data_IF_162612788021
#
_entry.id   IF_162612788021
#
_cell.length_a   1.000
_cell.length_b   1.000
_cell.length_c   1.000
_cell.angle_alpha   90.00
_cell.angle_beta   90.00
_cell.angle_gamma   90.00
#
_symmetry.space_group_name_H-M   'P 1'
#
loop_
_entity.id
_entity.type
_entity.pdbx_description
1 polymer ?
#
# COMPACT_ATOMS: atom_id res chain seq x y z
N UNK A 1 -8.90 8.99 21.36
CA UNK A 1 -9.40 8.91 20.04
C UNK A 1 -7.98 9.59 18.86
N UNK A 2 -7.87 8.77 18.34
CA UNK A 2 -6.29 8.75 17.42
C UNK A 2 -6.59 10.01 16.45
N UNK A 3 -5.37 10.36 16.33
CA UNK A 3 -5.67 11.86 15.53
C UNK A 3 -5.55 11.19 14.29
N UNK A 4 -6.77 12.24 13.41
CA UNK A 4 -7.28 11.58 12.39
C UNK A 4 -6.40 11.46 10.78
N UNK A 5 -6.28 10.06 10.25
CA UNK A 5 -5.95 10.10 9.28
C UNK A 5 -4.62 9.08 9.65
N UNK A 6 -3.97 9.00 11.33
CA UNK A 6 -3.12 7.83 11.38
C UNK A 6 -3.45 6.93 11.50
N UNK A 7 -2.45 5.80 11.66
CA UNK A 7 -2.91 4.69 12.00
C UNK A 7 -3.54 4.10 13.23
N UNK A 8 -4.25 3.23 13.03
CA UNK A 8 -5.55 3.21 14.10
C UNK A 8 -4.93 3.22 15.49
N UNK A 9 -3.68 2.20 16.20
CA UNK A 9 -2.96 2.25 17.17
C UNK A 9 -2.09 3.17 17.29
N UNK A 10 -2.05 4.77 17.19
CA UNK A 10 -1.08 5.50 16.85
C UNK A 10 -1.29 6.14 17.95
N UNK A 11 -1.84 6.27 18.84
CA UNK A 11 -1.75 7.34 20.09
C UNK A 11 -1.94 5.91 20.92
N UNK A 12 -1.71 4.96 20.36
CA UNK A 12 -1.59 3.67 21.74
C UNK A 12 0.16 3.75 21.52
N UNK A 13 1.00 3.40 20.64
CA UNK A 13 2.30 3.75 20.09
C UNK A 13 2.81 5.13 20.82
N UNK A 14 2.48 6.12 20.71
CA UNK A 14 2.55 7.76 21.24
C UNK A 14 2.76 7.38 22.89
N UNK A 15 1.30 6.93 23.05
CA UNK A 15 1.43 6.90 24.88
C UNK A 15 2.58 6.30 25.59
N UNK A 16 2.62 5.11 24.48
CA UNK A 16 4.03 3.71 25.32
C UNK A 16 5.41 4.71 25.16
N UNK A 17 5.29 5.49 23.76
CA UNK A 17 6.63 6.08 24.24
C UNK A 17 7.20 7.14 24.89
N UNK A 18 5.86 8.00 24.96
CA UNK A 18 6.10 8.86 26.40
C UNK A 18 6.29 8.45 27.51
N UNK A 19 5.84 7.02 28.03
CA UNK A 19 6.18 6.09 29.05
C UNK A 19 7.87 5.74 29.06
N UNK A 20 8.47 5.77 28.09
CA UNK A 20 9.58 5.44 27.86
C UNK A 20 9.64 3.94 27.35
N UNK A 21 8.52 3.43 27.24
CA UNK A 21 8.50 2.12 27.16
C UNK A 21 9.02 1.49 25.61
N UNK A 22 9.85 0.50 25.52
CA UNK A 22 10.67 0.11 24.97
C UNK A 22 9.87 -1.29 23.99
N UNK A 23 8.37 -1.30 23.54
CA UNK A 23 8.21 -2.55 23.56
C UNK A 23 7.67 -2.97 22.09
N UNK A 24 7.91 -1.94 20.85
CA UNK A 24 7.40 -2.43 19.75
C UNK A 24 8.19 -3.50 19.10
N UNK A 25 8.24 -4.32 18.38
CA UNK A 25 8.84 -4.72 17.51
C UNK A 25 9.24 -4.67 16.16
N UNK A 26 9.39 -3.26 16.47
CA UNK A 26 10.36 -2.37 14.83
C UNK A 26 11.26 -2.43 14.83
N UNK A 27 11.89 -2.63 14.16
CA UNK A 27 13.77 -2.91 13.83
C UNK A 27 14.63 -1.56 13.44
N UNK A 28 14.05 -0.31 13.52
CA UNK A 28 14.47 0.73 13.32
C UNK A 28 13.90 1.87 14.37
N UNK A 29 15.01 3.06 14.37
CA UNK A 29 14.82 4.02 15.30
C UNK A 29 12.90 4.49 15.03
N UNK A 30 13.07 4.98 15.87
CA UNK A 30 11.65 5.81 16.48
C UNK A 30 11.23 6.90 15.16
N UNK A 31 12.33 7.45 15.12
CA UNK A 31 12.08 8.47 13.81
C UNK A 31 11.78 8.51 12.80
N UNK A 32 12.37 7.01 12.14
CA UNK A 32 11.38 5.74 11.56
C UNK A 32 10.10 5.42 11.07
N UNK A 33 9.84 5.42 12.30
CA UNK A 33 8.03 5.05 12.69
C UNK A 33 7.10 5.85 12.52
N UNK A 34 7.72 7.41 13.11
CA UNK A 34 7.63 8.82 13.23
C UNK A 34 6.98 8.92 11.55
N UNK A 35 7.91 8.65 10.52
CA UNK A 35 8.05 8.90 9.15
C UNK A 35 6.87 7.99 8.50
N UNK A 36 7.38 7.03 9.00
CA UNK A 36 5.41 5.90 8.26
C UNK A 36 4.64 6.56 8.66
N UNK A 37 4.35 6.86 9.93
CA UNK A 37 3.32 7.55 10.08
C UNK A 37 2.92 9.25 9.49
N UNK A 38 3.25 10.02 9.11
CA UNK A 38 3.40 11.04 8.85
C UNK A 38 3.29 10.82 7.01
N UNK A 39 3.93 10.02 6.42
CA UNK A 39 3.46 9.42 5.13
C UNK A 39 2.16 8.89 4.72
N UNK A 40 1.66 7.59 5.77
CA UNK A 40 0.55 7.15 6.02
C UNK A 40 -0.62 8.16 6.12
N UNK A 41 -0.52 9.00 7.21
CA UNK A 41 -1.33 10.46 7.02
C UNK A 41 -1.54 10.91 6.03
N UNK A 42 -0.60 11.39 4.74
CA UNK A 42 -0.92 11.76 3.94
C UNK A 42 -1.06 11.12 2.83
N UNK A 43 -0.93 9.64 3.04
CA UNK A 43 -1.48 8.70 1.66
C UNK A 43 -3.12 8.44 2.22
N UNK A 44 -3.74 8.46 3.24
CA UNK A 44 -5.42 7.88 3.61
C UNK A 44 -5.91 9.33 3.35
N UNK A 45 -4.95 10.09 3.70
CA UNK A 45 -5.80 11.79 3.65
C UNK A 45 -6.00 12.17 2.21
N UNK A 46 -5.23 11.76 1.07
CA UNK A 46 -5.21 12.27 -0.27
C UNK A 46 -6.41 12.18 -0.71
N UNK A 47 -7.39 13.12 -1.62
CA UNK A 47 -8.33 13.48 -2.11
C UNK A 47 -8.57 13.63 -3.58
N UNK A 48 -7.27 13.84 -4.10
CA UNK A 48 -7.38 13.91 -5.25
C UNK A 48 -6.39 14.95 -5.74
N UNK A 49 -6.04 15.91 -7.06
CA UNK A 49 -5.88 16.15 -7.81
C UNK A 49 -6.78 17.59 -8.76
N UNK A 50 -5.94 18.99 -8.25
CA UNK A 50 -6.77 19.92 -9.30
C UNK A 50 -6.13 19.87 -10.39
N UNK A 51 -7.42 19.80 -11.68
CA UNK A 51 -6.24 19.77 -12.97
C UNK A 51 -6.86 20.48 -14.03
N UNK A 52 -6.65 21.83 -14.10
CA UNK A 52 -7.23 23.02 -15.23
C UNK A 52 -7.27 22.34 -16.29
N UNK A 53 -8.40 22.74 -17.32
CA UNK A 53 -8.29 21.96 -18.88
C UNK A 53 -8.43 20.81 -19.38
N UNK A 54 -8.33 19.71 -18.29
CA UNK A 54 -8.38 18.36 -18.04
C UNK A 54 -9.72 17.70 -17.63
N UNK A 55 -10.58 16.87 -18.76
CA UNK A 55 -11.75 15.93 -18.62
C UNK A 55 -11.43 15.42 -17.13
N UNK A 56 -12.32 15.45 -15.98
CA UNK A 56 -12.67 15.17 -15.35
C UNK A 56 -12.24 13.35 -14.80
N UNK A 57 -12.64 12.31 -16.43
CA UNK A 57 -12.40 11.03 -15.76
C UNK A 57 -11.02 11.28 -16.27
N UNK A 58 -9.96 11.68 -16.99
CA UNK A 58 -8.58 12.20 -16.91
C UNK A 58 -7.79 12.20 -15.83
N UNK A 59 -8.48 13.18 -15.31
CA UNK A 59 -8.34 13.92 -13.49
C UNK A 59 -8.49 12.78 -12.95
N UNK A 60 -9.55 12.26 -12.89
CA UNK A 60 -9.51 10.93 -11.51
C UNK A 60 -8.66 9.50 -11.70
N UNK A 61 -8.06 9.84 -13.41
CA UNK A 61 -7.24 9.42 -13.28
C UNK A 61 -6.30 9.02 -13.08
N UNK A 62 -5.71 10.17 -13.06
CA UNK A 62 -4.41 10.97 -12.77
C UNK A 62 -4.23 10.92 -10.90
N UNK A 63 -5.58 11.36 -10.26
CA UNK A 63 -5.49 11.37 -8.92
C UNK A 63 -5.01 10.07 -8.54
N UNK A 64 -5.93 8.82 -9.38
CA UNK A 64 -5.47 7.27 -8.36
C UNK A 64 -3.94 7.26 -8.53
N UNK A 65 -3.06 7.18 -9.76
CA UNK A 65 -1.67 7.26 -10.00
C UNK A 65 -0.88 7.67 -8.74
N UNK A 66 -1.45 9.15 -8.57
CA UNK A 66 -0.85 9.92 -7.67
C UNK A 66 -0.85 8.50 -6.14
N UNK A 67 -1.65 8.33 -5.68
CA UNK A 67 -2.27 8.28 -4.93
C UNK A 67 -1.86 6.34 -4.79
N UNK A 68 -1.45 5.70 -5.73
CA UNK A 68 -0.56 4.55 -5.59
C UNK A 68 1.05 5.00 -5.23
N UNK A 69 1.68 6.42 -6.14
CA UNK A 69 2.72 6.81 -5.30
C UNK A 69 3.20 6.90 -4.29
N UNK A 70 1.82 7.88 -3.54
CA UNK A 70 2.08 7.51 -2.27
C UNK A 70 1.76 7.04 -0.84
N UNK A 71 0.80 6.17 -1.46
CA UNK A 71 0.46 4.84 -0.57
C UNK A 71 1.92 3.75 -1.10
N UNK A 72 2.43 3.23 -2.15
CA UNK A 72 3.11 2.71 -1.84
C UNK A 72 4.38 2.67 -1.26
N UNK A 73 4.71 4.50 -1.48
CA UNK A 73 5.83 4.99 -0.76
C UNK A 73 5.59 4.37 0.60
N UNK A 74 4.45 4.52 0.95
CA UNK A 74 4.16 4.70 2.44
C UNK A 74 4.38 2.57 2.28
N UNK A 75 4.03 2.19 2.30
CA UNK A 75 4.23 0.74 2.27
C UNK A 75 5.49 0.39 2.22
N UNK A 76 6.87 0.39 1.55
CA UNK A 76 7.91 0.55 1.25
C UNK A 76 8.34 1.38 3.11
N UNK A 77 7.74 2.16 3.27
CA UNK A 77 8.61 2.57 4.55
C UNK A 77 8.28 2.00 5.83
N UNK A 78 6.59 1.42 5.54
CA UNK A 78 6.40 0.33 6.59
C UNK A 78 6.96 -1.13 6.56
N UNK A 79 7.44 -1.95 5.29
CA UNK A 79 8.22 -2.66 5.58
C UNK A 79 9.56 -3.06 5.79
N UNK A 80 10.25 -1.67 5.59
CA UNK A 80 11.59 -0.93 6.39
C UNK A 80 11.40 -0.89 8.24
N UNK A 81 10.56 -0.38 8.30
CA UNK A 81 10.19 -0.09 10.16
C UNK A 81 9.79 -1.64 10.65
N UNK A 82 9.04 -2.74 9.56
CA UNK A 82 8.50 -3.77 10.30
C UNK A 82 9.98 -4.74 10.01
N UNK A 83 10.57 -4.50 9.34
CA UNK A 83 12.00 -5.35 9.11
C UNK A 83 12.19 -6.07 8.12
N UNK A 84 10.78 -6.01 7.17
CA UNK A 84 10.54 -7.02 6.15
C UNK A 84 11.63 -6.49 4.74
N UNK A 85 12.05 -7.91 4.34
CA UNK A 85 12.88 -7.54 3.18
C UNK A 85 12.73 -7.03 1.87
N UNK A 86 11.10 -7.68 1.64
CA UNK A 86 10.56 -7.06 -0.17
C UNK A 86 9.16 -7.56 0.40
N UNK A 87 8.29 -7.61 -1.10
CA UNK A 87 6.68 -7.62 -1.01
C UNK A 87 6.42 -9.18 -0.69
N UNK A 88 8.00 -10.21 -1.04
CA UNK A 88 7.49 -11.65 -0.94
C UNK A 88 7.55 -11.96 0.08
N UNK A 89 8.50 -11.26 1.50
CA UNK A 89 7.95 -11.46 2.79
C UNK A 89 6.91 -11.57 3.27
N UNK A 90 6.29 -10.55 2.81
CA UNK A 90 4.90 -10.42 3.28
C UNK A 90 3.86 -11.08 2.61
N UNK A 91 3.55 -11.76 1.43
CA UNK A 91 2.99 -12.18 0.79
C UNK A 91 1.80 -12.88 1.60
N UNK A 92 2.52 -13.51 2.31
CA UNK A 92 1.50 -14.66 2.83
C UNK A 92 0.28 -13.96 3.39
N UNK A 93 1.18 -12.57 4.40
CA UNK A 93 -0.05 -11.73 4.76
C UNK A 93 -0.77 -10.96 4.24
N UNK A 94 -0.18 -10.73 2.51
CA UNK A 94 -1.51 -9.89 2.13
C UNK A 94 -2.50 -11.16 1.51
N UNK A 95 -2.08 -12.26 1.54
CA UNK A 95 -3.05 -13.09 1.22
C UNK A 95 -4.02 -13.53 2.16
N UNK A 96 -3.49 -13.63 3.50
CA UNK A 96 -4.90 -13.42 4.49
C UNK A 96 -5.47 -12.53 4.73
N UNK A 97 -4.37 -11.09 4.26
CA UNK A 97 -5.54 -9.83 4.45
C UNK A 97 -6.60 -9.86 2.99
N UNK A 98 -6.72 -10.74 2.31
CA UNK A 98 -7.98 -11.05 1.44
C UNK A 98 -7.50 -10.45 0.22
N UNK A 99 -6.23 -10.25 -0.47
CA UNK A 99 -5.34 -10.37 -1.69
C UNK A 99 -6.19 -11.01 -3.17
N UNK A 100 -7.33 -12.16 -2.58
CA UNK A 100 -7.66 -13.10 -3.71
C UNK A 100 -8.70 -12.39 -3.98
N UNK A 101 -9.41 -11.52 -3.22
CA UNK A 101 -10.93 -10.74 -3.37
C UNK A 101 -10.40 -9.10 -4.15
N UNK A 102 -9.42 -8.60 -3.64
CA UNK A 102 -8.66 -7.34 -4.59
C UNK A 102 -8.50 -8.12 -5.95
N UNK A 103 -7.33 -8.88 -5.96
CA UNK A 103 -7.38 -9.63 -7.68
C UNK A 103 -8.73 -10.03 -8.24
N UNK A 104 -9.72 -9.81 -7.86
CA UNK A 104 -10.70 -10.10 -8.26
C UNK A 104 -11.47 -8.91 -8.99
N UNK A 105 -11.46 -8.05 -7.66
CA UNK A 105 -11.94 -6.36 -8.10
C UNK A 105 -11.38 -6.20 -9.16
N UNK A 106 -10.32 -6.44 -9.32
CA UNK A 106 -8.91 -5.21 -10.51
C UNK A 106 -9.33 -6.10 -11.79
N UNK A 107 -9.66 -7.44 -11.58
CA UNK A 107 -9.85 -8.48 -13.20
C UNK A 107 -11.06 -7.98 -13.47
N UNK A 108 -11.93 -7.53 -12.90
CA UNK A 108 -13.19 -6.95 -13.20
C UNK A 108 -13.27 -5.91 -13.87
N UNK A 109 -12.21 -5.05 -13.45
CA UNK A 109 -12.18 -3.39 -13.86
C UNK A 109 -11.11 -3.73 -14.81
N UNK A 110 -10.32 -4.04 -15.16
CA UNK A 110 -9.23 -4.37 -16.37
C UNK A 110 -9.43 -5.28 -17.30
N UNK A 111 -11.10 -4.29 -18.27
CA UNK A 111 -11.23 -5.36 -19.04
C UNK A 111 -10.25 -5.30 -20.38
N UNK A 112 -10.06 -6.68 -21.10
CA UNK A 112 -9.11 -7.61 -21.78
C UNK A 112 -7.89 -7.75 -21.08
N UNK A 113 -7.49 -7.63 -19.95
CA UNK A 113 -6.06 -6.97 -19.40
C UNK A 113 -5.12 -5.90 -20.15
N UNK A 114 -6.00 -4.95 -20.13
CA UNK A 114 -5.47 -4.14 -21.38
C UNK A 114 -4.13 -3.26 -20.04
N UNK A 115 -4.87 -2.83 -19.48
CA UNK A 115 -3.68 -1.89 -18.32
C UNK A 115 -2.76 -3.05 -18.08
N UNK A 116 -2.87 -4.03 -17.51
CA UNK A 116 -1.76 -4.85 -17.32
C UNK A 116 -0.44 -5.43 -18.18
N UNK A 117 -1.47 -5.19 -19.35
CA UNK A 117 -0.26 -5.81 -20.69
C UNK A 117 0.08 -4.41 -21.26
N UNK A 118 -0.34 -3.31 -21.25
CA UNK A 118 0.77 -2.02 -20.82
C UNK A 118 1.76 -2.08 -20.12
N UNK A 119 1.06 -2.19 -18.57
CA UNK A 119 2.56 -1.94 -17.62
C UNK A 119 3.57 -3.42 -18.12
N UNK A 120 3.08 -4.23 -18.34
CA UNK A 120 4.38 -5.68 -18.72
C UNK A 120 4.89 -5.17 -19.87
N UNK A 121 4.72 -4.33 -20.53
CA UNK A 121 5.40 -3.84 -21.79
C UNK A 121 6.56 -2.91 -21.41
N UNK A 122 6.71 -2.70 -19.79
CA UNK A 122 7.37 -1.25 -19.94
C UNK A 122 7.95 -1.31 -18.58
N UNK A 123 7.66 -2.21 -17.90
CA UNK A 123 8.84 -2.93 -16.58
C UNK A 123 9.94 -3.60 -16.54
N UNK A 124 10.84 -3.93 -15.26
CA UNK A 124 12.06 -4.69 -15.03
C UNK A 124 11.50 -6.22 -15.31
N UNK A 125 12.44 -6.85 -15.58
CA UNK A 125 11.94 -8.25 -15.91
C UNK A 125 11.17 -8.86 -14.50
N UNK A 126 11.77 -8.63 -13.06
CA UNK A 126 11.36 -9.21 -11.83
C UNK A 126 9.86 -8.75 -12.15
N UNK A 127 9.18 -7.37 -11.90
CA UNK A 127 7.98 -7.25 -12.04
C UNK A 127 7.24 -7.89 -13.20
N UNK A 128 7.52 -8.26 -14.44
CA UNK A 128 7.39 -8.76 -15.76
C UNK A 128 6.56 -10.03 -15.08
N UNK A 129 7.89 -10.85 -14.82
CA UNK A 129 6.90 -12.07 -13.79
C UNK A 129 5.69 -12.29 -13.16
N UNK A 130 5.96 -11.44 -12.42
CA UNK A 130 4.59 -11.28 -11.42
C UNK A 130 3.34 -11.01 -12.33
N UNK A 131 3.46 -10.20 -12.93
CA UNK A 131 2.12 -9.21 -13.95
C UNK A 131 1.89 -10.36 -15.61
N UNK A 132 3.01 -11.18 -15.81
CA UNK A 132 2.59 -12.79 -16.44
C UNK A 132 1.87 -13.49 -15.55
N UNK A 133 2.20 -13.83 -14.02
CA UNK A 133 1.48 -14.60 -13.34
C UNK A 133 -0.10 -14.16 -13.39
N UNK A 134 0.16 -12.64 -12.82
CA UNK A 134 -1.20 -12.34 -12.85
C UNK A 134 -2.13 -12.59 -14.08
N UNK A 135 -1.72 -12.34 -15.05
CA UNK A 135 -2.23 -12.34 -16.46
C UNK A 135 -2.65 -13.75 -17.20
N UNK A 136 -2.18 -14.88 -16.22
CA UNK A 136 -2.23 -16.03 -16.97
C UNK A 136 -3.47 -16.78 -15.94
N UNK A 137 -3.58 -15.80 -15.16
CA UNK A 137 -4.55 -15.92 -13.75
C UNK A 137 -4.01 -17.01 -12.86
N UNK A 138 -2.53 -17.12 -12.64
CA UNK A 138 -2.13 -17.35 -11.49
C UNK A 138 -1.79 -17.05 -10.24
N UNK A 139 -1.28 -17.10 -9.08
CA UNK A 139 -1.27 -16.54 -7.65
C UNK A 139 -0.17 -15.56 -8.00
N UNK A 140 -0.41 -14.04 -7.61
CA UNK A 140 0.42 -13.53 -7.87
C UNK A 140 0.71 -12.51 -6.57
N UNK A 141 1.51 -11.18 -6.46
CA UNK A 141 2.06 -11.00 -5.28
C UNK A 141 0.99 -9.58 -5.54
N UNK A 142 0.54 -8.80 -5.10
CA UNK A 142 -0.75 -7.66 -4.78
C UNK A 142 0.36 -6.30 -4.81
N UNK A 143 1.25 -6.79 -4.27
CA UNK A 143 2.04 -5.42 -3.24
C UNK A 143 3.29 -5.27 -4.83
N UNK A 144 3.14 -6.28 -5.96
CA UNK A 144 4.32 -6.10 -6.83
C UNK A 144 3.22 -5.55 -7.98
N UNK A 145 1.57 -5.92 -8.60
CA UNK A 145 1.36 -4.87 -9.01
C UNK A 145 1.17 -3.64 -8.85
N UNK A 146 1.11 -2.99 -7.38
CA UNK A 146 1.10 -1.75 -7.15
C UNK A 146 2.87 -1.25 -7.25
N UNK A 147 3.97 -2.04 -7.01
CA UNK A 147 5.09 -1.22 -7.67
C UNK A 147 5.44 -1.12 -8.87
N UNK A 148 4.62 -2.33 -9.79
CA UNK A 148 4.51 -2.52 -11.36
C UNK A 148 3.94 -1.16 -11.95
N UNK A 149 2.62 -0.41 -11.29
CA UNK A 149 2.06 0.80 -11.48
C UNK A 149 2.45 1.91 -11.11
N UNK A 150 3.15 1.74 -9.71
CA UNK A 150 4.10 2.99 -9.76
C UNK A 150 5.70 3.32 -10.11
N UNK A 151 6.44 2.27 -10.80
CA UNK A 151 7.80 2.32 -11.51
C UNK A 151 7.38 2.95 -12.60
N UNK A 152 6.11 2.50 -14.13
CA UNK A 152 5.93 2.94 -15.02
C UNK A 152 5.38 4.46 -14.93
N UNK A 153 4.33 4.50 -13.67
CA UNK A 153 4.36 6.25 -13.08
C UNK A 153 5.11 7.22 -13.28
N UNK A 154 5.69 6.91 -12.47
CA UNK A 154 7.11 7.40 -11.84
C UNK A 154 8.18 7.99 -13.05
N UNK A 155 8.51 7.06 -14.01
CA UNK A 155 9.13 6.83 -15.41
C UNK A 155 8.53 7.72 -16.05
N UNK A 156 7.09 8.06 -16.39
CA UNK A 156 6.26 9.25 -17.04
C UNK A 156 5.83 8.08 -18.36
N UNK A 157 5.89 7.23 -18.01
CA UNK A 157 5.58 6.15 -19.13
C UNK A 157 3.91 5.92 -19.08
N UNK A 158 3.52 5.89 -18.06
CA UNK A 158 1.88 5.80 -17.90
C UNK A 158 0.95 6.83 -17.73
N UNK A 159 0.39 7.17 -18.53
CA UNK A 159 -1.07 7.58 -18.05
C UNK A 159 -2.70 7.20 -18.10
N UNK A 160 -3.72 7.45 -17.36
CA UNK A 160 -4.74 6.83 -17.45
C UNK A 160 -5.26 6.47 -19.24
N UNK A 161 -4.73 7.04 -19.85
CA UNK A 161 -4.91 6.69 -21.24
C UNK A 161 -4.56 5.86 -21.73
N UNK A 162 -3.35 5.46 -21.33
CA UNK A 162 -2.53 4.53 -22.23
C UNK A 162 -2.67 3.30 -22.48
N UNK A 163 -2.77 2.76 -23.95
CA UNK A 163 -2.99 1.42 -24.63
C UNK A 163 -4.62 1.47 -24.88
N UNK A 164 -5.25 2.85 -24.74
CA UNK A 164 -6.88 2.97 -24.49
C UNK A 164 -7.47 2.42 -23.99
N UNK A 165 -6.60 2.42 -22.70
CA UNK A 165 -7.24 2.21 -21.39
C UNK A 165 -8.36 3.18 -20.73
N UNK A 166 -9.41 2.91 -20.36
CA UNK A 166 -10.17 3.98 -19.52
C UNK A 166 -9.95 4.85 -18.54
N UNK A 167 -9.99 6.10 -18.65
CA UNK A 167 -9.23 6.13 -17.13
C UNK A 167 -10.21 5.97 -16.03
N UNK A 168 -11.42 5.85 -16.08
CA UNK A 168 -12.13 5.10 -15.06
C UNK A 168 -12.13 4.11 -14.32
N UNK A 169 -12.01 2.96 -15.41
CA UNK A 169 -11.13 1.77 -15.42
C UNK A 169 -9.99 2.13 -14.12
N UNK A 170 -8.82 2.53 -14.49
CA UNK A 170 -7.26 2.75 -13.86
C UNK A 170 -7.72 3.45 -12.57
N UNK A 171 -8.43 4.10 -12.09
CA UNK A 171 -8.79 4.69 -10.91
C UNK A 171 -9.41 4.10 -10.80
N UNK A 172 -10.65 3.40 -10.60
CA UNK A 172 -11.01 2.17 -9.87
C UNK A 172 -9.85 1.01 -9.63
N UNK A 173 -8.71 0.85 -9.97
CA UNK A 173 -7.96 -0.39 -10.46
C UNK A 173 -6.66 -0.31 -9.21
N UNK A 174 -6.40 1.32 -9.48
CA UNK A 174 -5.40 1.87 -8.38
C UNK A 174 -6.20 2.51 -7.47
N UNK A 175 -7.25 2.67 -7.03
CA UNK A 175 -7.79 2.65 -5.79
C UNK A 175 -8.11 1.62 -5.08
N UNK A 176 -8.49 0.51 -5.72
CA UNK A 176 -8.31 -0.49 -4.99
C UNK A 176 -7.50 -1.12 -4.21
N UNK A 177 -6.40 -1.06 -5.41
CA UNK A 177 -5.02 -1.30 -4.31
C UNK A 177 -4.21 -0.77 -3.57
N UNK A 178 -4.77 0.86 -3.31
CA UNK A 178 -4.81 1.47 -2.52
C UNK A 178 -5.33 1.40 -0.93
N UNK A 179 -6.47 1.10 -1.27
CA UNK A 179 -7.03 1.02 -0.04
C UNK A 179 -6.85 -0.27 0.58
N UNK A 180 -6.34 -1.33 -0.31
CA UNK A 180 -5.98 -2.56 0.39
C UNK A 180 -4.68 -2.32 0.82
N UNK A 181 -3.70 -1.78 0.39
CA UNK A 181 -2.34 -1.61 1.39
C UNK A 181 -2.22 -0.84 2.71
N UNK A 182 -3.14 0.44 2.55
CA UNK A 182 -3.96 1.11 3.78
C UNK A 182 -4.60 0.23 4.53
N UNK A 183 -5.52 -0.63 4.14
CA UNK A 183 -5.66 -0.99 5.51
C UNK A 183 -5.04 -2.27 6.14
N UNK A 184 -4.44 -2.89 5.15
CA UNK A 184 -3.23 -3.66 5.42
C UNK A 184 -1.75 -3.31 6.24
N UNK A 185 -1.71 -2.07 6.04
CA UNK A 185 -0.55 -1.21 6.88
C UNK A 185 -1.18 -0.98 8.03
N UNK A 186 -2.47 -0.43 8.13
CA UNK A 186 -2.75 -0.60 9.42
C UNK A 186 -3.13 -1.54 10.43
N UNK A 187 -3.75 -2.84 9.95
CA UNK A 187 -3.79 -3.87 10.40
C UNK A 187 -2.61 -4.73 11.22
N UNK A 188 -1.88 -3.98 10.08
CA UNK A 188 -0.43 -5.32 10.78
C UNK A 188 0.32 -3.89 12.09
N UNK A 189 0.45 -2.78 11.41
CA UNK A 189 0.91 -1.79 12.31
C UNK A 189 -0.22 -2.10 13.85
N UNK A 190 -1.22 -2.19 14.16
CA UNK A 190 -1.88 -2.61 15.46
C UNK A 190 -1.52 -3.99 15.93
N UNK A 191 -1.28 -4.90 15.15
CA UNK A 191 -0.64 -6.56 15.46
C UNK A 191 0.65 -5.86 16.41
N UNK A 192 1.28 -4.99 15.29
CA UNK A 192 2.52 -5.18 16.30
C UNK A 192 2.45 -4.01 16.94
N UNK A 193 1.31 -3.43 17.54
CA UNK A 193 1.37 -2.76 19.01
C UNK A 193 0.66 -3.12 20.16
N UNK A 194 0.07 -4.42 19.94
CA UNK A 194 -0.71 -4.93 20.86
C UNK A 194 0.33 -6.06 21.14
N UNK A 195 0.89 -7.10 19.67
CA UNK A 195 1.76 -8.03 20.55
C UNK A 195 3.04 -7.07 21.57
N UNK A 196 3.28 -5.51 21.21
CA UNK A 196 4.23 -4.80 22.33
C UNK A 196 3.61 -4.81 23.86
N UNK A 197 2.48 -4.58 23.58
CA UNK A 197 1.60 -4.44 25.06
C UNK A 197 1.39 -5.89 25.54
N UNK A 198 1.17 -6.59 24.94
CA UNK A 198 0.72 -7.71 25.85
C UNK A 198 1.92 -8.60 26.41
N UNK A 199 3.46 -8.26 25.44
CA UNK A 199 4.92 -8.62 26.22
C UNK A 199 5.01 -7.56 27.75
N UNK A 200 4.94 -6.82 27.56
CA UNK A 200 4.60 -5.96 29.04
C UNK A 200 3.85 -6.26 30.26
N UNK A 201 2.89 -6.52 29.86
CA UNK A 201 1.82 -6.90 31.06
C UNK A 201 1.96 -8.57 31.18
N UNK A 202 2.44 -9.41 30.05
CA UNK A 202 2.83 -10.81 30.48
C UNK A 202 4.42 -10.65 31.56
N UNK A 203 4.63 -9.63 31.77
CA UNK A 203 6.32 -9.79 32.34
C UNK A 203 6.02 -9.56 33.23
N UNK A 204 5.14 -8.80 34.28
CA UNK A 204 4.87 -8.88 35.53
C UNK A 204 4.99 -10.04 36.39
N UNK A 205 5.89 -10.63 37.41
CA UNK A 205 5.35 -11.30 38.11
C UNK A 205 4.70 -10.43 39.01
N UNK A 206 3.89 -11.97 39.87
CA UNK A 206 3.06 -11.01 40.63
C UNK A 206 3.91 -11.03 41.73
N UNK A 207 3.65 -9.99 42.58
CA UNK A 207 4.28 -9.75 44.13
C UNK A 207 3.55 -10.62 45.33
#
# INVERSE_FOLDING_TARGET
MDPKGFPTAWSTFCGAQKRGEQLFSFVTPISKVNRFAARFRVAKSFRGIDLEGIAEETSLGYAALCKVLLVYSTFETFLKITGEKNTEAVRADLDAHGAKSLLATIRKADKDNRFFRFLQKHVNKKLETQLKSYLDGEPCNVADLAAAIRHIFAHGWLSPGADKCNPKSVAKICNAVCDFLLDFMDSKFSTHIDKGMQKMHGSVPAR
#
